data_IF_631663022199
#
_entry.id   IF_631663022199
#
_cell.length_a   1.000
_cell.length_b   1.000
_cell.length_c   1.000
_cell.angle_alpha   90.00
_cell.angle_beta   90.00
_cell.angle_gamma   90.00
#
_symmetry.space_group_name_H-M   'P 1'
#
loop_
_entity.id
_entity.type
_entity.pdbx_description
1 polymer ?
#
# COMPACT_ATOMS: atom_id res chain seq x y z
N UNK A 1 14.68 -23.06 -3.68
CA UNK A 1 13.73 -21.67 -4.04
C UNK A 1 14.49 -20.58 -3.15
N UNK A 2 14.53 -19.00 -3.43
CA UNK A 2 14.76 -18.19 -3.11
C UNK A 2 13.37 -17.89 -2.35
N UNK A 3 12.94 -17.69 -1.30
CA UNK A 3 11.86 -16.68 -0.42
C UNK A 3 11.62 -15.76 -0.94
N UNK A 4 10.52 -15.22 -1.57
CA UNK A 4 10.42 -13.98 -1.79
C UNK A 4 9.88 -13.11 -0.79
N UNK A 5 10.18 -12.19 0.22
CA UNK A 5 9.66 -11.37 0.94
C UNK A 5 8.97 -10.17 0.84
N UNK A 6 7.84 -10.27 0.64
CA UNK A 6 6.89 -9.08 0.51
C UNK A 6 7.13 -8.30 1.82
N UNK A 7 7.10 -6.85 1.53
CA UNK A 7 7.24 -6.01 2.64
C UNK A 7 6.19 -5.16 2.40
N UNK A 8 5.48 -4.75 3.52
CA UNK A 8 4.21 -3.28 3.53
C UNK A 8 4.79 -2.19 3.71
N UNK A 9 4.61 -1.01 3.30
CA UNK A 9 4.85 0.55 3.46
C UNK A 9 3.65 1.08 3.41
N UNK A 10 3.35 2.05 4.05
CA UNK A 10 1.92 2.85 5.14
C UNK A 10 2.61 3.66 5.44
N UNK A 11 1.61 4.80 5.14
CA UNK A 11 1.74 6.13 6.16
C UNK A 11 -0.12 5.79 7.29
N UNK A 12 0.68 5.60 8.36
CA UNK A 12 0.03 6.05 9.37
C UNK A 12 0.07 7.49 9.44
N UNK A 13 -1.20 7.88 9.62
CA UNK A 13 -0.84 9.59 9.65
C UNK A 13 -2.67 10.26 10.57
N UNK A 14 -2.80 11.00 11.51
CA UNK A 14 -3.83 11.00 12.16
C UNK A 14 -4.22 12.32 11.32
N UNK A 15 -3.99 13.45 9.94
CA UNK A 15 -3.75 14.28 9.95
C UNK A 15 -3.99 14.49 8.24
N UNK A 16 -4.93 15.34 7.95
CA UNK A 16 -4.91 15.08 6.48
C UNK A 16 -4.15 16.02 5.87
N UNK A 17 -3.97 16.24 4.12
CA UNK A 17 -3.46 17.24 3.47
C UNK A 17 -1.80 17.50 3.55
N UNK A 18 -1.27 16.10 4.14
CA UNK A 18 0.25 15.79 4.31
C UNK A 18 1.09 15.53 3.16
N UNK A 19 0.56 15.85 2.04
CA UNK A 19 1.41 14.65 0.59
C UNK A 19 1.45 13.27 0.69
N UNK A 20 0.78 12.25 1.26
CA UNK A 20 0.78 11.20 1.80
C UNK A 20 0.48 10.47 0.27
N UNK A 21 -0.57 10.86 -0.65
CA UNK A 21 -1.00 10.83 -2.01
C UNK A 21 0.03 11.12 -3.02
N UNK A 22 1.21 12.42 -2.83
CA UNK A 22 2.25 12.32 -3.63
C UNK A 22 3.18 11.78 -2.91
N UNK A 23 3.95 11.21 -1.78
CA UNK A 23 4.66 10.68 -1.62
C UNK A 23 4.52 8.74 -2.16
N UNK A 24 3.29 8.30 -2.09
CA UNK A 24 2.48 6.72 -2.45
C UNK A 24 3.12 6.65 -4.33
N UNK A 25 2.36 8.16 -4.61
CA UNK A 25 2.99 8.60 -6.19
C UNK A 25 4.40 8.28 -6.54
N UNK A 26 4.99 8.72 -5.63
CA UNK A 26 6.85 8.59 -6.10
C UNK A 26 6.86 7.30 -5.79
N UNK A 27 6.75 6.67 -4.90
CA UNK A 27 6.39 5.25 -4.27
C UNK A 27 6.55 4.40 -5.83
N UNK A 28 5.16 5.04 -6.10
CA UNK A 28 4.56 4.15 -7.60
C UNK A 28 5.42 4.03 -8.63
N UNK A 29 5.86 5.41 -9.10
CA UNK A 29 6.68 5.82 -10.20
C UNK A 29 8.41 4.99 -9.98
N UNK A 30 9.00 4.98 -8.83
CA UNK A 30 10.27 4.39 -8.55
C UNK A 30 9.99 2.73 -8.72
N UNK A 31 9.11 2.47 -8.13
CA UNK A 31 8.63 0.75 -8.80
C UNK A 31 8.58 0.37 -9.70
N UNK A 32 7.71 1.10 -10.41
CA UNK A 32 7.70 1.10 -11.91
C UNK A 32 8.92 0.85 -12.63
N UNK A 33 9.46 2.50 -12.43
CA UNK A 33 11.07 2.55 -12.92
C UNK A 33 12.05 1.39 -12.97
N UNK A 34 12.27 1.05 -11.51
CA UNK A 34 12.77 -0.06 -11.03
C UNK A 34 12.87 -1.56 -11.48
N UNK A 35 11.76 -1.55 -12.23
CA UNK A 35 11.12 -3.05 -12.45
C UNK A 35 10.58 -3.60 -10.83
N UNK A 36 10.51 -3.28 -10.04
CA UNK A 36 9.76 -3.80 -8.21
C UNK A 36 8.56 -4.61 -8.51
N UNK A 37 8.19 -5.75 -8.34
CA UNK A 37 7.15 -5.86 -8.25
C UNK A 37 6.35 -5.56 -7.11
N UNK A 38 5.57 -4.68 -7.03
CA UNK A 38 4.21 -4.25 -6.60
C UNK A 38 2.78 -4.00 -6.20
N UNK A 39 2.27 -3.93 -5.30
CA UNK A 39 0.94 -3.50 -5.44
C UNK A 39 0.56 -2.72 -4.88
N UNK A 40 -0.59 -1.66 -4.96
CA UNK A 40 -1.17 -0.51 -4.40
C UNK A 40 -2.34 -0.39 -4.14
N UNK A 41 -2.81 -0.11 -2.58
CA UNK A 41 -4.41 0.12 -1.97
C UNK A 41 -4.26 1.39 -1.72
N UNK A 42 -5.54 1.69 -2.19
CA UNK A 42 -6.13 2.91 -1.83
C UNK A 42 -7.58 2.51 -0.74
N UNK A 43 -6.78 3.03 0.57
CA UNK A 43 -7.76 3.24 1.91
C UNK A 43 -8.88 4.03 2.02
N UNK A 44 -8.73 5.33 1.24
CA UNK A 44 -8.75 6.48 1.30
C UNK A 44 -10.42 6.65 0.90
N UNK A 45 -11.30 6.36 1.60
CA UNK A 45 -12.80 6.75 1.53
C UNK A 45 -13.14 7.94 0.87
N UNK A 46 -12.91 8.55 1.47
CA UNK A 46 -13.28 10.38 0.80
C UNK A 46 -12.56 10.75 0.34
N UNK A 47 -11.23 10.59 -0.40
CA UNK A 47 -10.70 11.08 -1.59
C UNK A 47 -10.32 10.24 -2.03
N UNK A 48 -10.29 8.90 -1.91
CA UNK A 48 -10.22 8.15 -3.38
C UNK A 48 -9.06 8.85 -4.21
N UNK A 49 -7.86 9.48 -4.14
CA UNK A 49 -7.05 10.25 -4.29
C UNK A 49 -5.67 9.16 -5.66
N UNK A 50 -5.58 7.80 -4.89
CA UNK A 50 -4.78 7.21 -5.63
C UNK A 50 -5.10 6.06 -6.84
N UNK A 51 -6.55 5.72 -5.72
CA UNK A 51 -7.64 5.73 -7.08
C UNK A 51 -8.02 6.40 -8.53
N UNK A 52 -8.02 7.39 -7.90
CA UNK A 52 -8.38 8.12 -9.15
C UNK A 52 -7.31 8.52 -10.29
N UNK A 53 -6.21 9.02 -9.74
CA UNK A 53 -5.10 9.23 -10.24
C UNK A 53 -4.38 7.67 -11.02
N UNK A 54 -4.40 6.30 -10.46
CA UNK A 54 -4.26 5.37 -10.48
C UNK A 54 -5.08 4.40 -10.88
N UNK A 55 -6.58 3.99 -11.97
CA UNK A 55 -7.35 3.01 -11.73
C UNK A 55 -6.84 1.79 -12.17
N UNK A 56 -5.66 2.04 -12.94
CA UNK A 56 -5.18 0.21 -13.59
C UNK A 56 -4.14 0.23 -12.40
N UNK A 57 -3.60 0.53 -11.33
CA UNK A 57 -3.08 0.12 -10.70
C UNK A 57 -3.41 0.55 -9.30
N UNK A 58 -3.36 1.25 -8.52
CA UNK A 58 -4.64 1.14 -6.91
C UNK A 58 -5.87 0.70 -7.41
N UNK A 59 -5.94 -0.84 -6.51
CA UNK A 59 -7.18 -1.43 -5.84
C UNK A 59 -7.77 -0.53 -4.72
N UNK A 60 -8.87 -0.39 -4.95
CA UNK A 60 -9.67 0.78 -3.80
C UNK A 60 -10.61 -0.57 -3.09
N UNK A 61 -9.71 0.11 -1.55
CA UNK A 61 -10.07 -0.95 -0.55
C UNK A 61 -10.41 0.20 0.85
N UNK A 62 -12.01 0.68 0.73
CA UNK A 62 -12.00 1.77 1.81
C UNK A 62 -11.36 1.02 3.52
N UNK A 63 -10.89 1.74 3.99
CA UNK A 63 -10.69 1.88 5.57
C UNK A 63 -12.14 1.74 6.21
N UNK A 64 -12.63 0.89 7.04
CA UNK A 64 -13.60 0.87 8.08
C UNK A 64 -14.01 0.44 9.14
N UNK A 65 -12.94 -0.06 9.84
CA UNK A 65 -12.52 -0.43 10.89
C UNK A 65 -11.04 -1.33 10.69
N UNK A 66 -10.94 -1.59 12.42
CA UNK A 66 -9.43 -1.62 12.25
C UNK A 66 -8.56 -3.08 11.93
N UNK A 67 -9.85 -4.04 11.73
CA UNK A 67 -9.40 -5.72 11.28
C UNK A 67 -9.33 -5.49 9.85
N UNK A 68 -9.68 -4.56 8.97
CA UNK A 68 -9.88 -4.50 7.57
C UNK A 68 -8.28 -4.77 7.11
N UNK A 69 -7.21 -4.15 7.36
CA UNK A 69 -5.93 -4.21 7.28
C UNK A 69 -5.28 -5.30 8.11
N UNK A 70 -5.93 -6.47 8.39
CA UNK A 70 -5.39 -8.12 9.29
C UNK A 70 -5.03 -8.47 8.35
N UNK A 71 -5.69 -8.82 7.21
CA UNK A 71 -5.34 -9.79 6.29
C UNK A 71 -3.84 -9.58 5.61
N UNK A 72 -3.53 -8.09 5.56
CA UNK A 72 -2.54 -7.87 4.57
C UNK A 72 -1.29 -7.72 5.52
N UNK A 73 -1.61 -7.16 7.08
CA UNK A 73 -0.50 -7.18 7.71
C UNK A 73 -0.22 -8.53 8.14
N UNK A 74 -0.93 -9.77 8.04
CA UNK A 74 -0.40 -10.87 8.02
C UNK A 74 0.15 -11.42 7.15
N UNK A 75 -0.32 -10.83 5.82
CA UNK A 75 0.81 -11.64 4.56
C UNK A 75 1.85 -11.23 4.29
N UNK A 76 2.29 -9.44 4.66
CA UNK A 76 3.45 -9.09 5.27
C UNK A 76 4.21 -9.24 6.10
N UNK A 77 3.76 -9.70 7.19
CA UNK A 77 4.57 -10.27 8.54
C UNK A 77 4.51 -11.99 8.76
N UNK A 78 3.38 -12.76 8.24
CA UNK A 78 4.27 -13.93 7.56
C UNK A 78 5.33 -14.60 7.20
N UNK A 79 6.30 -13.43 6.35
CA UNK A 79 6.89 -13.43 5.46
C UNK A 79 8.60 -13.68 6.33
N UNK A 80 8.44 -12.71 7.91
CA UNK A 80 9.64 -12.68 8.71
C UNK A 80 9.57 -13.53 9.99
N UNK A 81 8.34 -14.75 10.33
CA UNK A 81 8.80 -15.43 10.90
C UNK A 81 9.16 -17.20 10.41
N UNK A 82 10.50 -17.03 10.46
CA UNK A 82 11.12 -17.70 10.57
C UNK A 82 12.92 -18.06 11.28
N UNK A 83 12.42 -18.20 12.55
CA UNK A 83 13.77 -18.76 13.80
C UNK A 83 13.69 -20.19 14.12
#
# INVERSE_FOLDING_TARGET
>A
MSKIASRLITSFQSTGRMGRSTLQQALISWFAFAGVEFSTIDCDSEHKTLSSWYPDIATFFPYRRDDDLLPILNLAGASSRCS
#
